data_IF_556678614974
#
_entry.id   IF_556678614974
#
_cell.length_a   1.000
_cell.length_b   1.000
_cell.length_c   1.000
_cell.angle_alpha   90.00
_cell.angle_beta   90.00
_cell.angle_gamma   90.00
#
_symmetry.space_group_name_H-M   'P 1'
#
loop_
_entity.id
_entity.type
_entity.pdbx_description
1 polymer ?
#
# COMPACT_ATOMS: atom_id res chain seq x y z
N UNK A 1 11.08 -6.97 -22.31
CA UNK A 1 9.49 -6.01 -23.18
C UNK A 1 8.06 -6.35 -21.84
N UNK A 2 8.16 -7.12 -21.10
CA UNK A 2 7.34 -6.68 -19.82
C UNK A 2 8.00 -5.93 -18.99
N UNK A 3 9.04 -6.09 -18.67
CA UNK A 3 9.96 -5.14 -17.40
C UNK A 3 9.97 -3.78 -17.96
N UNK A 4 10.46 -3.65 -19.04
CA UNK A 4 10.16 -2.18 -19.63
C UNK A 4 9.41 -1.31 -19.47
N UNK A 5 8.03 -2.30 -19.58
CA UNK A 5 6.75 -1.64 -19.39
C UNK A 5 5.98 -1.17 -17.81
N UNK A 6 6.65 -2.11 -17.52
CA UNK A 6 6.99 -1.79 -16.09
C UNK A 6 7.28 -0.86 -15.47
N UNK A 7 8.57 -0.87 -15.97
CA UNK A 7 9.38 0.45 -15.48
C UNK A 7 8.57 1.51 -15.80
N UNK A 8 8.41 1.42 -16.93
CA UNK A 8 7.72 2.85 -17.36
C UNK A 8 6.46 3.39 -16.58
N UNK A 9 5.58 2.43 -16.69
CA UNK A 9 4.18 2.68 -15.10
C UNK A 9 4.73 3.55 -14.26
N UNK A 10 5.73 2.69 -13.95
CA UNK A 10 6.87 2.98 -12.27
C UNK A 10 7.03 5.07 -13.00
N UNK A 11 7.55 4.56 -13.85
CA UNK A 11 7.98 6.36 -14.15
C UNK A 11 6.87 7.38 -14.08
N UNK A 12 5.64 7.03 -14.50
CA UNK A 12 4.41 7.68 -15.21
C UNK A 12 4.38 8.06 -13.61
N UNK A 13 3.66 6.51 -12.70
CA UNK A 13 2.92 6.99 -11.88
C UNK A 13 4.34 7.94 -10.42
N UNK A 14 5.56 7.94 -10.27
CA UNK A 14 6.30 8.76 -9.86
C UNK A 14 6.01 10.48 -9.98
N UNK A 15 6.22 10.43 -11.49
CA UNK A 15 5.94 11.72 -12.35
C UNK A 15 4.23 12.59 -11.64
N UNK A 16 3.44 11.58 -11.62
CA UNK A 16 2.42 12.42 -11.31
C UNK A 16 2.06 12.16 -9.91
N UNK A 17 2.71 11.64 -8.99
CA UNK A 17 3.26 11.93 -7.54
C UNK A 17 3.67 13.22 -7.32
N UNK A 18 4.14 13.75 -7.97
CA UNK A 18 4.35 15.17 -7.95
C UNK A 18 3.16 16.37 -7.54
N UNK A 19 2.19 15.74 -8.65
CA UNK A 19 0.71 16.51 -8.57
C UNK A 19 1.31 18.11 -9.06
N UNK A 20 1.08 18.96 -8.17
CA UNK A 20 1.25 20.79 -8.80
C UNK A 20 2.67 20.75 -8.16
N UNK A 21 3.39 19.87 -7.74
CA UNK A 21 4.47 20.45 -6.82
C UNK A 21 5.83 20.14 -7.78
N UNK A 22 6.41 21.20 -8.24
CA UNK A 22 7.93 21.31 -9.08
C UNK A 22 9.26 20.52 -8.11
N UNK A 23 8.66 20.33 -6.72
CA UNK A 23 9.59 20.04 -5.70
C UNK A 23 9.18 19.26 -4.38
N UNK A 24 9.56 17.95 -4.47
CA UNK A 24 9.10 17.45 -3.45
C UNK A 24 9.81 16.67 -2.45
N UNK A 25 9.63 16.68 -1.16
CA UNK A 25 10.72 15.72 -0.62
C UNK A 25 11.03 14.09 -1.03
N UNK A 26 11.56 13.40 -0.94
CA UNK A 26 12.19 12.04 -1.36
C UNK A 26 11.03 11.24 -0.04
N UNK A 27 11.10 11.22 0.67
CA UNK A 27 10.11 10.57 1.56
C UNK A 27 8.30 10.96 1.90
N UNK A 28 8.53 12.01 1.14
CA UNK A 28 7.07 12.73 1.20
C UNK A 28 6.40 12.29 -0.39
N UNK A 29 7.06 12.25 -1.30
CA UNK A 29 7.45 11.80 -2.62
C UNK A 29 6.84 10.44 -2.76
N UNK A 30 7.83 9.30 -2.08
CA UNK A 30 7.13 8.03 -2.03
C UNK A 30 5.99 7.68 -0.91
N UNK A 31 5.49 8.63 0.12
CA UNK A 31 4.46 8.28 0.65
C UNK A 31 3.23 8.73 -0.81
N UNK A 32 3.32 10.14 -1.89
CA UNK A 32 1.76 10.02 -2.43
C UNK A 32 2.62 8.89 -3.56
N UNK A 33 3.90 8.58 -3.81
CA UNK A 33 3.90 7.53 -5.08
C UNK A 33 2.52 6.63 -4.80
N UNK A 34 2.66 5.53 -3.21
CA UNK A 34 2.26 4.91 -2.64
C UNK A 34 0.99 4.90 -2.76
N UNK A 35 -0.02 6.30 -2.64
CA UNK A 35 -1.33 6.37 -2.91
C UNK A 35 -1.40 6.47 -4.23
N UNK A 36 -0.80 6.75 -5.04
CA UNK A 36 -0.91 7.15 -6.36
C UNK A 36 -1.19 5.33 -7.22
N UNK A 37 -0.02 4.54 -7.20
CA UNK A 37 0.58 3.58 -7.50
C UNK A 37 -0.18 2.40 -7.10
N UNK A 38 -0.99 2.90 -6.03
CA UNK A 38 -1.35 1.92 -4.68
C UNK A 38 -2.32 -0.14 -5.23
N UNK A 39 -2.61 0.66 -6.89
CA UNK A 39 -3.23 -0.93 -6.96
C UNK A 39 -2.27 -1.34 -8.69
N UNK A 40 -0.95 -0.59 -8.85
CA UNK A 40 -0.62 -1.30 -9.74
C UNK A 40 1.26 -1.59 -9.45
N UNK A 41 1.59 -0.88 -8.28
CA UNK A 41 3.21 -1.37 -8.14
C UNK A 41 3.52 -1.17 -6.39
N UNK A 42 3.74 -2.01 -5.59
CA UNK A 42 4.11 -1.86 -4.51
C UNK A 42 5.85 -1.99 -4.68
N UNK A 43 6.32 -1.02 -4.11
CA UNK A 43 7.67 -0.73 -4.19
C UNK A 43 7.87 -0.41 -2.65
N UNK A 44 9.79 -1.05 -2.24
CA UNK A 44 10.20 -0.33 -1.07
C UNK A 44 11.01 0.75 -1.30
N UNK A 45 11.54 1.71 -0.50
CA UNK A 45 11.79 2.94 -0.19
C UNK A 45 13.18 3.07 -1.06
N UNK A 46 13.92 2.00 -0.77
CA UNK A 46 15.19 1.62 -1.49
C UNK A 46 14.87 1.43 -3.27
N UNK A 47 13.54 0.69 -3.72
CA UNK A 47 13.83 0.55 -4.98
C UNK A 47 13.43 1.88 -5.61
N UNK A 48 12.24 2.39 -4.86
CA UNK A 48 12.27 4.09 -5.43
C UNK A 48 13.08 4.81 -5.62
N UNK A 49 13.58 4.43 -4.50
CA UNK A 49 15.15 5.56 -4.80
C UNK A 49 16.08 4.76 -6.10
N UNK A 50 15.91 4.08 -6.22
CA UNK A 50 16.80 3.44 -7.68
C UNK A 50 16.00 4.07 -8.96
N UNK A 51 14.44 3.81 -8.77
CA UNK A 51 13.71 4.53 -9.98
C UNK A 51 13.88 5.95 -10.01
N UNK A 52 14.13 6.73 -9.21
CA UNK A 52 14.74 8.18 -8.83
C UNK A 52 16.17 8.41 -9.43
N UNK A 53 16.97 7.54 -9.17
CA UNK A 53 17.87 7.66 -9.90
C UNK A 53 18.03 7.64 -11.48
N UNK A 54 17.22 6.40 -11.91
CA UNK A 54 17.48 5.94 -13.35
C UNK A 54 16.74 6.99 -14.18
N UNK A 55 15.56 7.78 -13.44
CA UNK A 55 14.64 8.73 -13.86
C UNK A 55 15.36 9.76 -13.98
N UNK A 56 16.90 10.14 -12.73
CA UNK A 56 17.41 10.95 -12.70
C UNK A 56 18.60 10.92 -14.31
N UNK A 57 18.68 9.78 -14.73
CA UNK A 57 19.98 9.72 -15.77
C UNK A 57 18.89 9.90 -16.88
N UNK A 58 17.55 9.35 -17.15
CA UNK A 58 16.89 9.78 -18.21
C UNK A 58 16.36 11.32 -18.47
N UNK A 59 16.78 12.19 -17.33
CA UNK A 59 16.02 13.55 -17.18
C UNK A 59 14.80 14.10 -17.23
N UNK A 60 14.31 13.01 -16.20
CA UNK A 60 12.61 13.31 -15.72
C UNK A 60 12.58 14.27 -14.10
N UNK A 61 13.72 13.40 -13.62
CA UNK A 61 13.99 14.32 -12.39
C UNK A 61 15.53 15.08 -12.28
N UNK A 62 15.50 15.90 -11.13
CA UNK A 62 16.78 15.89 -10.76
C UNK A 62 16.73 16.47 -9.13
N UNK A 63 18.00 16.09 -8.61
CA UNK A 63 18.22 15.85 -6.90
C UNK A 63 18.33 17.15 -6.23
N UNK A 64 17.90 17.53 -4.94
CA UNK A 64 17.91 18.83 -5.07
C UNK A 64 18.18 18.72 -3.37
N UNK A 65 18.85 19.61 -2.51
CA UNK A 65 19.13 19.64 -1.40
C UNK A 65 18.00 20.78 -0.76
N UNK A 66 17.14 20.85 -0.02
CA UNK A 66 16.30 21.87 0.44
C UNK A 66 15.76 21.72 2.01
N UNK A 67 16.66 22.39 2.99
CA UNK A 67 16.71 22.76 4.32
C UNK A 67 17.30 21.67 4.79
N UNK A 68 18.61 20.99 4.07
CA UNK A 68 19.13 20.07 5.20
C UNK A 68 18.20 18.78 4.42
N UNK A 69 17.37 18.44 4.02
CA UNK A 69 16.75 17.16 3.43
C UNK A 69 16.85 17.25 1.84
N UNK A 70 16.87 15.67 2.06
CA UNK A 70 16.75 14.99 0.15
C UNK A 70 15.34 15.70 -0.93
N UNK A 71 15.71 16.16 -1.94
CA UNK A 71 14.10 16.11 -2.06
C UNK A 71 14.55 16.05 -4.04
N UNK A 72 13.22 15.96 -4.78
CA UNK A 72 13.85 15.78 -5.91
C UNK A 72 12.95 16.99 -6.35
N UNK A 73 13.16 17.24 -7.76
CA UNK A 73 13.15 18.26 -8.82
C UNK A 73 11.96 17.75 -9.76
N UNK A 74 11.13 18.24 -10.45
CA UNK A 74 9.93 17.20 -11.58
C UNK A 74 11.07 18.20 -12.83
N UNK A 75 11.45 17.47 -13.98
CA UNK A 75 11.98 18.32 -14.77
C UNK A 75 11.43 18.06 -16.36
N UNK A 76 10.63 16.95 -16.14
CA UNK A 76 9.35 16.95 -17.11
C UNK A 76 7.63 17.11 -16.90
N UNK A 77 6.96 17.48 -18.28
CA UNK A 77 5.37 17.66 -17.59
C UNK A 77 5.11 15.93 -18.03
N UNK A 78 3.55 16.26 -17.33
CA UNK A 78 3.16 14.46 -17.70
C UNK A 78 2.43 14.16 -18.90
N UNK A 79 2.96 15.02 -19.80
CA UNK A 79 2.40 15.26 -21.47
C UNK A 79 3.57 14.87 -22.33
N UNK A 80 5.04 14.69 -21.74
CA UNK A 80 5.99 14.50 -22.58
C UNK A 80 6.11 13.05 -21.99
N UNK A 81 5.64 12.69 -21.25
CA UNK A 81 6.37 10.97 -21.05
C UNK A 81 4.76 10.63 -22.29
N UNK A 82 5.60 9.90 -23.41
CA UNK A 82 4.94 9.34 -24.45
C UNK A 82 3.68 8.35 -23.64
N UNK A 83 2.80 8.72 -23.17
CA UNK A 83 0.94 7.97 -23.30
C UNK A 83 1.21 7.75 -24.32
N UNK A 84 0.97 6.28 -25.24
CA UNK A 84 0.27 6.03 -26.36
C UNK A 84 -0.97 6.47 -25.92
N UNK A 85 -1.44 6.99 -26.75
CA UNK A 85 -2.76 7.82 -26.49
C UNK A 85 -3.53 6.66 -27.18
N UNK A 86 -4.09 5.49 -26.01
CA UNK A 86 -5.20 4.56 -26.80
C UNK A 86 -6.31 5.02 -27.51
N UNK A 87 -6.38 4.74 -28.93
CA UNK A 87 -7.15 5.23 -29.97
C UNK A 87 -8.63 5.22 -29.31
N UNK A 88 -9.84 5.40 -29.09
CA UNK A 88 -10.99 4.87 -28.87
C UNK A 88 -11.55 3.75 -29.13
N UNK A 89 -10.71 3.43 -30.65
CA UNK A 89 -10.82 1.67 -31.13
C UNK A 89 -10.46 0.37 -30.09
N UNK A 90 -9.18 0.96 -29.88
CA UNK A 90 -8.22 -0.16 -28.57
C UNK A 90 -8.88 0.15 -27.02
N UNK A 91 -9.93 1.30 -26.89
CA UNK A 91 -10.40 1.33 -25.36
C UNK A 91 -11.82 0.40 -25.60
N UNK A 92 -12.66 0.61 -27.31
CA UNK A 92 -13.56 -0.26 -27.12
C UNK A 92 -13.07 -1.80 -27.08
N UNK A 93 -12.13 -1.88 -27.81
CA UNK A 93 -11.48 -3.79 -27.89
C UNK A 93 -11.07 -4.09 -26.28
N UNK A 94 -10.89 -3.51 -25.81
CA UNK A 94 -10.06 -3.99 -24.64
C UNK A 94 -11.59 -3.70 -23.56
N UNK A 95 -12.71 -3.31 -23.48
CA UNK A 95 -13.60 -3.23 -22.63
C UNK A 95 -14.77 -4.31 -23.29
N UNK A 96 -14.76 -4.84 -24.81
CA UNK A 96 -15.42 -5.98 -25.35
C UNK A 96 -14.43 -6.96 -24.85
N UNK A 97 -13.09 -7.27 -25.02
CA UNK A 97 -12.47 -7.98 -24.59
C UNK A 97 -12.13 -8.30 -22.86
N UNK A 98 -12.21 -7.32 -21.65
CA UNK A 98 -13.00 -7.43 -20.79
C UNK A 98 -14.59 -7.92 -20.35
N UNK A 99 -14.98 -7.60 -21.15
CA UNK A 99 -16.64 -8.23 -21.06
C UNK A 99 -16.91 -9.17 -21.41
N UNK A 100 -16.10 -9.75 -22.40
CA UNK A 100 -15.98 -11.14 -22.53
C UNK A 100 -15.15 -12.34 -21.42
N UNK A 101 -14.10 -11.75 -20.94
CA UNK A 101 -13.46 -12.56 -19.51
C UNK A 101 -14.09 -12.34 -18.52
N UNK A 102 -15.38 -11.55 -18.25
CA UNK A 102 -15.88 -11.68 -17.64
C UNK A 102 -17.04 -12.60 -17.44
N UNK A 103 -17.29 -12.81 -18.62
CA UNK A 103 -18.68 -13.99 -19.14
C UNK A 103 -17.73 -15.45 -19.00
N UNK A 104 -16.65 -15.68 -18.92
CA UNK A 104 -15.95 -16.73 -19.10
C UNK A 104 -15.26 -17.41 -18.12
N UNK A 105 -15.52 -16.52 -16.89
CA UNK A 105 -14.78 -17.16 -15.93
C UNK A 105 -15.40 -17.23 -14.40
N UNK A 106 -16.19 -17.89 -14.47
CA UNK A 106 -16.46 -18.41 -13.22
C UNK A 106 -15.25 -19.34 -12.17
N UNK A 107 -14.50 -20.08 -13.19
CA UNK A 107 -13.09 -20.40 -12.77
C UNK A 107 -12.30 -20.01 -12.41
N UNK A 108 -11.33 -20.14 -11.47
CA UNK A 108 -10.01 -19.84 -10.84
C UNK A 108 -9.12 -19.14 -11.81
N UNK A 109 -8.91 -17.49 -11.47
CA UNK A 109 -6.89 -17.59 -12.35
C UNK A 109 -6.54 -16.59 -11.48
N UNK A 110 -5.54 -17.12 -10.71
CA UNK A 110 -4.67 -16.31 -9.52
C UNK A 110 -3.18 -15.72 -10.81
N UNK A 111 -3.67 -14.16 -10.85
CA UNK A 111 -2.41 -13.44 -11.46
C UNK A 111 -0.77 -14.24 -11.15
N UNK A 112 0.33 -13.99 -11.65
CA UNK A 112 1.42 -14.98 -11.18
C UNK A 112 2.44 -13.72 -10.56
N UNK A 113 1.69 -12.43 -9.50
CA UNK A 113 2.67 -11.35 -8.90
C UNK A 113 2.50 -11.93 -7.61
N UNK A 114 2.09 -13.69 -7.04
CA UNK A 114 1.14 -13.56 -5.92
C UNK A 114 1.95 -13.95 -4.52
N UNK A 115 3.24 -14.00 -4.94
CA UNK A 115 4.08 -15.11 -3.54
C UNK A 115 4.17 -14.04 -2.68
N UNK A 116 4.74 -12.61 -2.77
CA UNK A 116 4.47 -11.25 -1.68
C UNK A 116 3.46 -10.89 -1.04
N UNK A 117 2.48 -11.18 -2.45
CA UNK A 117 1.03 -10.49 -1.93
C UNK A 117 0.08 -11.77 -1.29
N UNK A 118 0.52 -12.53 -1.24
CA UNK A 118 0.19 -13.46 -0.61
C UNK A 118 0.25 -13.97 0.90
N UNK A 119 1.67 -13.35 1.07
CA UNK A 119 1.89 -13.65 2.48
C UNK A 119 1.28 -12.56 3.34
N UNK A 120 1.61 -11.38 2.76
CA UNK A 120 0.91 -10.39 3.88
C UNK A 120 -0.30 -10.15 3.94
N UNK A 121 -0.88 -10.80 3.01
CA UNK A 121 -2.68 -10.73 3.06
C UNK A 121 -2.89 -12.01 3.63
N UNK A 122 -2.26 -13.11 3.60
CA UNK A 122 -2.27 -14.03 4.57
C UNK A 122 -1.92 -13.41 6.10
N UNK A 123 -0.92 -12.99 6.37
CA UNK A 123 -0.70 -11.85 7.20
C UNK A 123 -1.94 -11.08 8.39
N UNK A 124 -1.92 -10.41 7.07
CA UNK A 124 -3.65 -9.53 7.29
C UNK A 124 -4.58 -10.79 7.95
N UNK A 125 -5.06 -11.65 7.30
CA UNK A 125 -5.51 -12.71 7.71
C UNK A 125 -6.16 -13.30 9.04
N UNK A 126 -4.46 -14.00 9.19
CA UNK A 126 -4.22 -14.22 10.34
C UNK A 126 -4.39 -13.21 11.41
N UNK A 127 -3.94 -11.68 11.70
CA UNK A 127 -4.08 -10.40 12.26
C UNK A 127 -5.38 -10.09 12.86
N UNK A 128 -6.39 -10.59 11.79
CA UNK A 128 -7.85 -10.25 11.79
C UNK A 128 -8.58 -11.32 12.73
N UNK A 129 -8.01 -12.72 11.97
CA UNK A 129 -8.42 -13.55 13.34
C UNK A 129 -7.78 -13.21 14.89
N UNK A 130 -6.81 -13.17 14.79
CA UNK A 130 -6.28 -12.67 15.96
C UNK A 130 -6.85 -11.37 16.53
N UNK A 131 -7.17 -10.78 16.31
CA UNK A 131 -7.75 -9.16 16.74
C UNK A 131 -9.41 -9.47 17.41
N UNK A 132 -9.85 -10.32 16.32
CA UNK A 132 -11.37 -10.95 16.23
C UNK A 132 -11.48 -11.91 17.44
N UNK A 133 -10.57 -12.37 17.68
CA UNK A 133 -10.35 -13.55 19.27
C UNK A 133 -10.35 -12.80 20.10
N UNK A 134 -9.37 -11.90 20.13
CA UNK A 134 -8.81 -11.25 21.60
C UNK A 134 -9.81 -9.93 21.93
N UNK A 135 -10.67 -9.62 20.87
CA UNK A 135 -11.81 -8.54 21.44
C UNK A 135 -13.04 -9.27 22.12
N UNK A 136 -13.17 -10.44 21.11
CA UNK A 136 -14.26 -11.35 21.80
C UNK A 136 -14.23 -11.79 22.90
N UNK A 137 -12.99 -12.66 23.05
CA UNK A 137 -12.43 -13.06 24.69
C UNK A 137 -12.50 -12.07 26.09
N UNK A 138 -12.44 -10.72 25.74
CA UNK A 138 -12.84 -9.24 26.63
C UNK A 138 -14.08 -9.67 27.12
N UNK A 139 -15.02 -10.08 25.61
CA UNK A 139 -16.59 -9.62 26.16
C UNK A 139 -17.55 -10.88 25.16
N UNK A 140 -17.82 -12.36 26.06
CA UNK A 140 -18.81 -12.69 25.52
C UNK A 140 -20.07 -12.17 26.01
N UNK A 141 -20.47 -11.23 26.78
CA UNK A 141 -21.95 -10.80 26.41
C UNK A 141 -21.87 -9.68 26.63
N UNK A 142 -22.64 -9.29 26.40
CA UNK A 142 -23.03 -7.44 25.98
C UNK A 142 -22.12 -6.12 25.09
N UNK A 143 -22.65 -6.17 23.66
CA UNK A 143 -22.03 -4.84 23.43
C UNK A 143 -22.61 -3.49 23.57
N UNK A 144 -21.79 -2.67 24.02
CA UNK A 144 -22.02 -1.77 24.85
C UNK A 144 -21.91 -0.63 23.44
N UNK A 145 -22.74 0.08 23.61
CA UNK A 145 -22.55 1.16 22.78
C UNK A 145 -21.54 2.43 23.07
N UNK A 146 -20.29 2.43 21.66
CA UNK A 146 -19.02 2.74 22.57
C UNK A 146 -17.79 2.27 21.95
N UNK A 147 -18.01 1.10 22.12
CA UNK A 147 -16.65 0.52 22.11
C UNK A 147 -16.02 0.53 20.25
N UNK A 148 -14.17 0.46 20.84
CA UNK A 148 -14.06 0.82 19.43
C UNK A 148 -14.15 -0.77 18.95
N UNK A 149 -14.25 -0.16 17.25
CA UNK A 149 -14.59 -1.39 16.26
C UNK A 149 -13.13 -2.27 15.99
N UNK A 150 -12.98 -3.31 15.19
CA UNK A 150 -11.62 -3.62 14.65
C UNK A 150 -10.97 -2.81 13.85
N UNK A 151 -11.67 -1.99 13.07
CA UNK A 151 -10.61 -0.69 12.25
C UNK A 151 -9.94 0.12 13.00
N UNK A 152 -10.67 0.58 14.37
CA UNK A 152 -10.37 1.45 15.41
C UNK A 152 -8.94 1.23 15.96
N UNK A 153 -8.97 0.16 16.49
CA UNK A 153 -8.09 -0.73 16.76
C UNK A 153 -6.72 -1.10 15.71
N UNK A 154 -6.74 -1.60 14.33
CA UNK A 154 -6.05 -1.51 13.66
C UNK A 154 -5.63 -0.10 13.21
N UNK A 155 -6.46 1.21 13.14
CA UNK A 155 -5.73 2.30 12.69
C UNK A 155 -4.90 2.58 14.01
N UNK A 156 -5.37 2.22 15.22
CA UNK A 156 -4.72 3.09 16.07
C UNK A 156 -2.98 2.08 16.45
N UNK A 157 -3.09 0.71 16.31
CA UNK A 157 -1.95 -0.14 15.72
C UNK A 157 -0.89 0.32 14.91
N UNK A 158 -1.61 0.78 13.91
CA UNK A 158 -0.71 1.18 13.08
C UNK A 158 -0.21 2.49 13.10
N UNK A 159 -0.67 3.27 13.98
CA UNK A 159 -0.12 5.11 14.13
C UNK A 159 0.77 4.57 15.43
N UNK A 160 0.35 3.49 15.97
CA UNK A 160 1.35 2.87 17.61
C UNK A 160 2.65 2.73 16.68
N UNK A 161 2.76 1.88 15.84
CA UNK A 161 3.75 0.80 15.02
C UNK A 161 4.46 2.32 14.37
N UNK A 162 4.05 2.74 13.58
CA UNK A 162 4.70 4.09 12.97
C UNK A 162 5.43 4.88 13.75
N UNK A 163 5.08 4.49 14.49
CA UNK A 163 6.05 6.08 15.83
C UNK A 163 6.74 5.31 16.66
N UNK A 164 6.58 3.85 17.08
CA UNK A 164 7.76 2.93 17.22
C UNK A 164 7.33 1.57 17.53
N UNK A 165 8.02 0.26 17.64
CA UNK A 165 7.66 -0.97 18.58
C UNK A 165 7.41 -1.04 19.67
N UNK A 166 7.92 0.25 20.54
CA UNK A 166 7.87 0.02 22.00
C UNK A 166 6.00 0.60 22.40
N UNK A 167 5.47 1.87 21.44
CA UNK A 167 4.25 1.91 21.47
C UNK A 167 3.07 1.14 20.96
N UNK A 168 3.43 0.85 19.72
CA UNK A 168 2.62 -0.50 19.96
C UNK A 168 2.53 -2.05 20.49
N UNK A 169 3.19 -2.02 21.00
CA UNK A 169 3.41 -3.67 21.80
C UNK A 169 2.59 -2.63 23.32
N UNK A 170 2.80 -1.32 23.69
CA UNK A 170 1.90 -0.95 24.93
C UNK A 170 0.42 -0.87 24.11
N UNK A 171 0.09 -0.28 23.27
CA UNK A 171 -1.43 0.02 23.03
C UNK A 171 -1.96 -1.63 22.70
N UNK A 172 -1.11 -2.81 22.07
CA UNK A 172 -1.86 -4.16 22.46
C UNK A 172 -1.92 -4.48 23.46
N UNK A 173 -0.75 -4.51 24.71
CA UNK A 173 -1.02 -4.72 26.10
C UNK A 173 -2.13 -4.04 26.50
N UNK A 174 -2.39 -2.53 26.33
CA UNK A 174 -3.27 -1.74 26.90
C UNK A 174 -4.78 -2.30 26.77
N UNK A 175 -4.85 -2.58 25.50
CA UNK A 175 -6.24 -2.82 24.59
C UNK A 175 -7.05 -3.93 23.95
N UNK A 176 -5.63 -4.67 23.85
CA UNK A 176 -5.82 -5.78 23.16
C UNK A 176 -4.99 -7.47 23.83
N UNK A 177 -5.08 -7.44 25.20
CA UNK A 177 -3.55 -8.50 25.82
C UNK A 177 -3.83 -9.60 25.33
N UNK A 178 -5.12 -9.92 24.89
CA UNK A 178 -5.13 -11.36 24.25
C UNK A 178 -4.34 -12.24 23.33
N UNK A 179 -3.95 -11.32 22.42
CA UNK A 179 -3.38 -10.96 21.61
C UNK A 179 -1.67 -10.59 21.15
N UNK A 180 -1.37 -9.88 22.52
CA UNK A 180 -0.40 -9.29 22.62
C UNK A 180 1.00 -10.46 22.18
N UNK A 181 1.12 -11.99 22.63
CA UNK A 181 1.77 -12.53 22.29
C UNK A 181 1.63 -13.16 21.08
N UNK A 182 0.92 -12.96 20.34
CA UNK A 182 0.71 -13.02 18.83
C UNK A 182 1.58 -11.85 18.02
N UNK A 183 0.95 -10.81 18.66
CA UNK A 183 1.50 -9.51 17.98
C UNK A 183 2.96 -9.63 18.04
N UNK A 184 3.84 -10.03 19.13
CA UNK A 184 5.02 -9.39 19.96
C UNK A 184 6.02 -10.35 18.83
N UNK A 185 5.11 -11.94 18.54
CA UNK A 185 5.71 -13.04 17.90
C UNK A 185 5.70 -12.38 16.80
N UNK A 186 4.90 -11.85 15.95
CA UNK A 186 4.60 -11.83 14.46
C UNK A 186 6.03 -10.58 14.29
N UNK A 187 5.96 -9.44 15.13
CA UNK A 187 6.91 -8.53 14.81
C UNK A 187 8.72 -8.54 15.00
N UNK A 188 8.52 -9.46 15.91
CA UNK A 188 9.87 -10.62 15.99
C UNK A 188 10.47 -11.33 14.85
N UNK A 189 9.38 -12.23 13.75
CA UNK A 189 9.55 -12.66 13.09
C UNK A 189 9.32 -12.63 11.28
N UNK A 190 8.44 -11.47 11.45
CA UNK A 190 8.09 -10.34 9.99
C UNK A 190 8.90 -9.60 9.81
N UNK A 191 9.24 -8.89 11.03
CA UNK A 191 9.42 -7.70 11.20
C UNK A 191 8.49 -6.74 11.26
N UNK A 192 8.78 -4.90 11.10
CA UNK A 192 8.03 -4.10 11.56
C UNK A 192 7.52 -3.42 10.43
N UNK A 193 7.74 -3.72 9.60
CA UNK A 193 7.31 -3.62 7.89
C UNK A 193 6.38 -4.12 7.73
N UNK A 194 6.38 -5.55 7.49
CA UNK A 194 5.18 -6.69 6.97
C UNK A 194 3.90 -7.14 7.83
N UNK A 195 4.31 -5.86 8.99
CA UNK A 195 3.17 -5.63 9.82
C UNK A 195 2.69 -4.45 9.40
N UNK A 196 3.34 -3.21 9.32
CA UNK A 196 2.14 -2.18 8.66
C UNK A 196 1.60 -2.40 7.53
N UNK A 197 2.38 -2.85 6.63
CA UNK A 197 1.69 -3.59 5.51
C UNK A 197 0.49 -4.49 5.79
N UNK A 198 0.76 -5.10 6.21
CA UNK A 198 -0.71 -6.22 6.60
C UNK A 198 -1.18 -5.43 6.93
N UNK A 199 -1.47 -4.22 8.48
CA UNK A 199 -2.51 -3.51 8.91
C UNK A 199 -2.98 -2.49 7.72
N UNK A 200 -1.93 -1.55 6.68
CA UNK A 200 -2.67 -1.00 5.94
C UNK A 200 -3.66 -1.84 4.94
N UNK A 201 -3.39 -3.32 4.46
CA UNK A 201 -4.28 -3.91 3.91
C UNK A 201 -5.35 -4.62 4.17
N UNK A 202 -5.49 -4.95 5.96
CA UNK A 202 -6.77 -4.59 6.58
C UNK A 202 -8.05 -3.35 6.25
N UNK A 203 -7.00 -1.98 6.81
CA UNK A 203 -7.36 -0.70 6.85
C UNK A 203 -8.17 -0.78 5.58
N UNK A 204 -7.63 -0.87 4.08
CA UNK A 204 -7.97 -0.74 3.04
C UNK A 204 -9.07 -1.76 2.50
N UNK A 205 -8.87 -2.87 2.83
CA UNK A 205 -9.90 -3.50 2.91
C UNK A 205 -11.35 -3.34 3.23
N UNK A 206 -10.80 -2.86 5.05
CA UNK A 206 -12.32 -2.18 5.19
C UNK A 206 -13.34 -1.14 5.09
N UNK A 207 -11.90 -0.02 3.90
CA UNK A 207 -12.48 1.12 3.58
C UNK A 207 -13.09 1.18 2.03
N UNK A 208 -13.32 -0.33 1.51
CA UNK A 208 -13.66 -0.56 0.10
C UNK A 208 -14.76 -0.40 0.15
N UNK A 209 -15.40 -1.04 1.46
CA UNK A 209 -17.00 -1.19 1.45
C UNK A 209 -17.98 -0.55 2.69
N UNK A 210 -18.77 -0.18 2.18
CA UNK A 210 -20.02 -0.41 3.67
C UNK A 210 -20.86 -1.45 2.58
N UNK A 211 -21.54 -2.14 3.01
CA UNK A 211 -22.82 -2.94 2.20
C UNK A 211 -24.02 -1.53 2.13
N UNK A 212 -24.54 -1.47 1.19
CA UNK A 212 -26.16 -1.13 1.64
C UNK A 212 -26.67 -2.10 1.89
#
# INVERSE_FOLDING_TARGET
MQSDEMDREIEIAIVRSFGWSIIDFEAALFQKFLVVSASTSLMTEDMFRKHLKNMQAKGYVAPVEFQGKRAWKRLVIETDIDEPALTPEEVKEFIEKARDRMTEKKGHMEPSGEKVVSESKALAETIIRFLERGIAERHPMKKRIGEPKLIDHVEAMQRALAESKEKFLRYVHDHIPGVYKDMESILDSKGEEALLLSLRVIESGHRAYPPQ
#
